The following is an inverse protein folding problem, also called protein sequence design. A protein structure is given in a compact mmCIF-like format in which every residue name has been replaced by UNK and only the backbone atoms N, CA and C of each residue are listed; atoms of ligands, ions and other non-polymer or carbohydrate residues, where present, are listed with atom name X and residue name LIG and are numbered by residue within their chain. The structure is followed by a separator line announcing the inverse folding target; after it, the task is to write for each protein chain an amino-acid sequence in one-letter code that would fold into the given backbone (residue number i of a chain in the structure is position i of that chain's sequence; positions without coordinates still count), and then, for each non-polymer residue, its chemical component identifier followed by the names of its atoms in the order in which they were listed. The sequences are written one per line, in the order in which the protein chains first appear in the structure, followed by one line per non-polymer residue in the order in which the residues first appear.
data_IF_739267500884
#
_entry.id   IF_739267500884
#
_cell.length_a   1.000
_cell.length_b   1.000
_cell.length_c   1.000
_cell.angle_alpha   90.00
_cell.angle_beta   90.00
_cell.angle_gamma   90.00
#
_symmetry.space_group_name_H-M   'P 1'
#
loop_
_entity.id
_entity.type
_entity.pdbx_description
1 polymer ?
#
# COMPACT_ATOMS: atom_id res chain seq x y z
N UNK A 1 -15.16 -19.26 -26.91
CA UNK A 1 -16.60 -17.99 -26.97
C UNK A 1 -15.41 -16.66 -26.73
N UNK A 2 -15.69 -16.24 -27.95
CA UNK A 2 -15.29 -15.08 -28.24
C UNK A 2 -15.99 -13.81 -28.71
N UNK A 3 -16.66 -12.89 -27.78
CA UNK A 3 -17.70 -11.84 -28.25
C UNK A 3 -17.02 -10.46 -28.07
N UNK A 4 -16.71 -9.78 -29.30
CA UNK A 4 -16.26 -8.55 -28.85
C UNK A 4 -17.67 -7.50 -29.38
N UNK A 5 -18.10 -6.67 -29.02
CA UNK A 5 -18.72 -4.96 -29.65
C UNK A 5 -17.68 -3.80 -29.28
N UNK A 6 -18.53 -2.80 -30.38
CA UNK A 6 -17.53 -1.60 -30.25
C UNK A 6 -18.41 -0.46 -29.44
N UNK A 7 -17.59 0.39 -29.41
CA UNK A 7 -17.92 2.10 -29.62
C UNK A 7 -18.76 2.55 -28.92
N UNK A 8 -18.81 3.88 -28.05
CA UNK A 8 -19.01 4.95 -28.82
C UNK A 8 -18.40 6.06 -28.14
N UNK A 9 -17.85 7.02 -28.54
CA UNK A 9 -16.79 8.08 -28.69
C UNK A 9 -17.13 8.81 -27.06
N UNK A 10 -16.20 9.37 -26.42
CA UNK A 10 -16.05 10.78 -26.19
C UNK A 10 -14.27 11.26 -25.97
N UNK A 11 -13.58 12.15 -26.84
CA UNK A 11 -12.59 12.20 -26.82
C UNK A 11 -12.58 13.30 -25.73
N UNK A 12 -12.02 13.47 -24.45
CA UNK A 12 -11.08 15.02 -24.00
C UNK A 12 -9.58 15.50 -24.09
N UNK A 13 -9.66 16.13 -24.91
CA UNK A 13 -8.06 16.65 -25.09
C UNK A 13 -7.48 17.11 -23.90
N UNK A 14 -6.68 16.55 -23.27
CA UNK A 14 -5.39 17.24 -22.08
C UNK A 14 -4.43 17.63 -23.43
N UNK A 15 -4.24 18.52 -23.76
CA UNK A 15 -3.26 19.68 -23.68
C UNK A 15 -2.00 19.55 -22.62
N UNK A 16 -0.75 18.81 -23.17
CA UNK A 16 0.32 19.26 -22.85
C UNK A 16 1.18 18.65 -24.04
N UNK A 17 1.51 19.81 -24.75
CA UNK A 17 2.86 20.47 -25.65
C UNK A 17 3.98 19.88 -24.11
N UNK A 18 4.85 19.22 -24.73
CA UNK A 18 6.05 19.62 -25.96
C UNK A 18 7.19 18.31 -26.18
N UNK A 19 6.77 17.87 -27.65
CA UNK A 19 8.40 17.72 -27.60
C UNK A 19 8.47 17.51 -29.39
N UNK A 20 9.80 18.48 -29.63
CA UNK A 20 9.93 19.19 -30.71
C UNK A 20 10.89 17.73 -31.34
N UNK A 21 10.20 16.86 -32.45
CA UNK A 21 10.64 16.37 -33.89
C UNK A 21 9.48 15.18 -34.36
N UNK A 22 9.24 15.51 -35.50
CA UNK A 22 8.99 14.63 -36.20
C UNK A 22 8.93 15.35 -38.14
N UNK A 23 9.37 15.72 -38.54
CA UNK A 23 9.14 16.05 -40.38
C UNK A 23 8.20 15.04 -41.03
N UNK A 24 7.49 15.32 -41.90
CA UNK A 24 7.18 14.49 -43.42
C UNK A 24 5.84 14.02 -42.94
N UNK A 25 4.46 15.26 -43.91
CA UNK A 25 3.40 14.90 -43.94
C UNK A 25 4.09 13.42 -45.29
N UNK A 26 2.92 12.30 -45.11
CA UNK A 26 1.53 11.85 -45.44
C UNK A 26 0.64 12.34 -46.87
N UNK A 27 0.98 11.89 -47.53
CA UNK A 27 -0.22 11.43 -48.33
C UNK A 27 -1.01 9.78 -48.65
N UNK A 28 -1.50 9.60 -48.94
CA UNK A 28 -2.90 10.20 -50.15
C UNK A 28 -4.36 9.15 -49.32
N UNK A 29 -5.86 10.38 -50.34
CA UNK A 29 -7.07 10.10 -50.83
C UNK A 29 -7.52 10.18 -49.16
N UNK A 30 -8.44 11.48 -49.39
CA UNK A 30 -9.46 12.00 -50.50
C UNK A 30 -10.93 11.36 -49.33
N UNK A 31 -11.58 12.65 -49.13
CA UNK A 31 -12.56 13.50 -50.15
C UNK A 31 -13.92 14.20 -49.80
N UNK A 32 -13.51 15.31 -50.24
CA UNK A 32 -14.64 16.08 -51.08
C UNK A 32 -15.55 16.78 -50.08
N UNK A 33 -15.70 17.59 -49.21
CA UNK A 33 -16.41 18.69 -49.14
C UNK A 33 -16.50 19.75 -48.26
N UNK A 34 -15.14 20.62 -48.23
CA UNK A 34 -14.25 21.72 -47.36
C UNK A 34 -13.85 22.33 -47.95
N UNK A 35 -13.32 22.58 -49.81
CA UNK A 35 -12.89 23.24 -50.30
C UNK A 35 -13.23 24.06 -51.32
N UNK A 36 -14.71 24.20 -51.20
CA UNK A 36 -15.78 25.22 -52.42
C UNK A 36 -15.75 26.87 -51.66
N UNK A 37 -15.24 27.02 -50.53
CA UNK A 37 -15.56 28.43 -50.28
C UNK A 37 -14.20 29.51 -50.25
N UNK A 38 -12.46 28.81 -50.76
CA UNK A 38 -11.68 29.63 -50.67
C UNK A 38 -11.34 30.23 -51.97
N UNK A 39 -11.77 29.55 -53.05
CA UNK A 39 -11.30 30.16 -54.31
C UNK A 39 -12.73 30.45 -55.44
N UNK A 40 -13.76 31.29 -54.30
CA UNK A 40 -14.42 32.28 -55.27
C UNK A 40 -14.20 33.69 -54.43
N UNK A 41 -12.53 34.62 -54.74
CA UNK A 41 -12.51 35.65 -54.77
C UNK A 41 -11.12 35.95 -55.42
N UNK A 42 -10.25 34.90 -56.26
CA UNK A 42 -9.16 35.23 -56.88
C UNK A 42 -9.21 34.77 -58.32
N UNK A 43 -10.07 35.13 -59.03
CA UNK A 43 -10.32 35.15 -60.18
C UNK A 43 -11.48 36.06 -61.38
N UNK A 44 -11.08 37.17 -60.91
CA UNK A 44 -11.99 38.37 -61.76
C UNK A 44 -10.71 39.45 -61.94
N UNK A 45 -9.45 39.03 -61.14
CA UNK A 45 -8.27 40.35 -62.15
C UNK A 45 -7.46 39.66 -62.99
N UNK A 46 -7.75 39.45 -64.02
CA UNK A 46 -6.72 39.54 -65.12
C UNK A 46 -7.21 38.79 -66.28
N UNK A 47 -8.34 39.34 -67.26
CA UNK A 47 -8.13 39.66 -68.57
C UNK A 47 -9.26 40.51 -69.15
N UNK A 48 -8.44 41.34 -70.03
CA UNK A 48 -9.19 41.59 -71.15
C UNK A 48 -8.54 43.31 -71.02
N UNK A 49 -7.10 43.36 -71.60
CA UNK A 49 -6.07 44.63 -72.32
C UNK A 49 -6.98 44.89 -73.62
N UNK A 50 -7.56 46.00 -73.71
CA UNK A 50 -7.57 46.78 -75.32
C UNK A 50 -7.91 48.49 -75.35
N UNK A 51 -7.87 48.97 -76.79
CA UNK A 51 -6.53 50.07 -76.53
C UNK A 51 -7.06 51.80 -75.76
N UNK A 52 -6.29 52.85 -75.92
CA UNK A 52 -6.22 53.98 -75.59
C UNK A 52 -7.04 54.80 -76.52
N UNK A 53 -8.06 55.34 -76.05
CA UNK A 53 -8.15 57.03 -76.60
C UNK A 53 -8.04 57.91 -75.58
N UNK A 54 -7.16 58.64 -76.18
CA UNK A 54 -6.66 59.99 -75.34
C UNK A 54 -7.54 61.19 -75.26
N UNK A 55 -7.87 61.30 -73.54
CA UNK A 55 -8.72 62.10 -72.95
C UNK A 55 -7.24 63.41 -73.23
N UNK A 56 -7.52 64.69 -73.04
CA UNK A 56 -7.32 66.15 -73.82
C UNK A 56 -6.60 66.99 -72.74
N UNK A 57 -5.30 67.05 -73.01
CA UNK A 57 -4.15 68.09 -72.30
C UNK A 57 -4.42 69.20 -71.94
N UNK A 58 -4.88 69.85 -70.83
CA UNK A 58 -5.93 70.32 -70.31
C UNK A 58 -4.14 71.23 -69.51
N UNK A 59 -3.67 72.19 -69.33
CA UNK A 59 -2.06 72.75 -68.75
C UNK A 59 -2.69 73.18 -66.83
N UNK A 60 -2.37 72.96 -66.19
CA UNK A 60 -2.24 73.27 -64.67
C UNK A 60 -1.94 74.47 -65.01
N UNK A 61 -2.54 75.46 -64.05
CA UNK A 61 -1.81 76.83 -63.43
C UNK A 61 -0.54 76.75 -62.63
N UNK A 62 0.24 77.37 -62.36
CA UNK A 62 1.25 77.11 -61.64
C UNK A 62 1.83 77.14 -60.33
N UNK A 63 2.36 76.04 -60.19
CA UNK A 63 2.46 75.71 -58.25
C UNK A 63 2.39 77.46 -57.30
N UNK A 64 1.98 76.89 -56.31
CA UNK A 64 2.36 77.71 -54.92
C UNK A 64 3.00 77.10 -54.11
N UNK A 65 3.85 77.68 -53.24
CA UNK A 65 5.41 76.90 -52.55
C UNK A 65 4.54 75.83 -51.27
N UNK A 66 5.34 74.77 -51.74
CA UNK A 66 4.86 73.46 -50.63
C UNK A 66 5.85 73.68 -49.07
N UNK A 67 6.53 74.61 -49.07
CA UNK A 67 7.66 74.65 -48.30
C UNK A 67 7.03 75.28 -46.84
N UNK A 68 5.74 75.91 -46.33
CA UNK A 68 4.78 76.18 -45.15
C UNK A 68 4.17 75.21 -44.33
N UNK A 69 3.50 74.25 -45.20
CA UNK A 69 2.54 73.43 -44.60
C UNK A 69 3.41 72.27 -43.94
N UNK A 70 4.64 71.64 -44.72
CA UNK A 70 4.87 70.03 -44.03
C UNK A 70 5.96 71.04 -42.13
N UNK A 71 6.23 71.60 -41.96
CA UNK A 71 6.73 72.26 -41.02
C UNK A 71 5.64 72.46 -39.88
N UNK A 72 4.65 72.87 -40.43
CA UNK A 72 3.63 73.13 -38.93
C UNK A 72 3.04 71.47 -38.76
N UNK A 73 2.83 70.80 -39.53
CA UNK A 73 2.26 69.51 -39.18
C UNK A 73 3.48 68.44 -38.73
N UNK A 74 4.20 69.26 -38.71
CA UNK A 74 5.52 68.06 -37.86
C UNK A 74 5.48 68.73 -36.17
N UNK A 75 5.82 69.98 -36.39
CA UNK A 75 5.64 70.41 -35.24
C UNK A 75 4.43 70.40 -34.05
N UNK A 76 3.22 69.92 -34.69
CA UNK A 76 2.08 69.72 -34.03
C UNK A 76 1.78 68.26 -34.15
N UNK A 77 1.82 67.93 -34.75
CA UNK A 77 1.67 65.94 -34.57
C UNK A 77 3.06 65.16 -33.84
N UNK A 78 4.01 65.39 -34.13
CA UNK A 78 5.05 65.22 -32.95
C UNK A 78 4.46 64.75 -31.87
N UNK A 79 4.26 65.79 -30.65
CA UNK A 79 3.88 66.29 -29.20
C UNK A 79 3.18 65.47 -29.13
N UNK A 80 1.61 65.68 -30.03
CA UNK A 80 0.65 64.55 -29.92
C UNK A 80 0.60 63.56 -29.96
N UNK A 81 1.06 62.96 -30.98
CA UNK A 81 1.31 61.19 -30.72
C UNK A 81 2.69 61.11 -29.75
N UNK A 82 3.81 61.75 -29.34
CA UNK A 82 4.69 61.28 -28.64
C UNK A 82 3.55 61.22 -27.01
N UNK A 83 2.31 62.38 -26.13
CA UNK A 83 1.74 62.34 -25.72
C UNK A 83 0.63 61.14 -25.73
N UNK A 84 0.13 60.53 -26.56
CA UNK A 84 -1.13 59.79 -26.41
C UNK A 84 0.07 58.28 -26.25
N UNK A 85 1.10 57.76 -27.07
CA UNK A 85 1.91 57.00 -26.76
C UNK A 85 2.31 56.98 -25.27
N UNK A 86 2.79 57.72 -24.84
CA UNK A 86 3.50 57.72 -23.09
C UNK A 86 1.89 57.52 -22.25
N UNK A 87 0.81 58.05 -22.63
CA UNK A 87 -0.19 57.95 -21.77
C UNK A 87 -0.63 56.50 -21.88
N UNK A 88 -0.48 55.83 -23.20
CA UNK A 88 -1.18 54.59 -23.61
C UNK A 88 0.29 53.36 -22.67
N UNK A 89 1.19 54.04 -22.47
CA UNK A 89 2.35 53.01 -21.97
C UNK A 89 2.35 53.53 -20.37
N UNK A 90 1.56 54.61 -19.70
CA UNK A 90 1.63 54.75 -18.40
C UNK A 90 0.12 54.62 -17.49
N UNK A 91 -0.71 53.79 -19.16
CA UNK A 91 -1.66 53.27 -18.25
C UNK A 91 -1.89 51.44 -18.33
N UNK A 92 -0.82 51.41 -18.98
CA UNK A 92 -0.39 49.88 -19.22
C UNK A 92 0.32 49.64 -18.03
N UNK A 93 1.05 50.57 -17.58
CA UNK A 93 1.83 50.29 -16.49
C UNK A 93 1.14 50.21 -15.37
N UNK A 94 -0.19 51.18 -14.92
CA UNK A 94 -0.43 51.34 -13.96
C UNK A 94 -2.18 49.83 -13.66
N UNK A 95 -2.09 49.66 -15.37
CA UNK A 95 -2.87 48.18 -14.78
C UNK A 95 -1.53 46.80 -14.59
N UNK A 96 -0.94 47.45 -15.21
CA UNK A 96 0.29 45.66 -14.84
C UNK A 96 0.42 46.43 -13.47
N UNK A 97 0.64 46.92 -12.38
CA UNK A 97 0.81 47.44 -10.86
C UNK A 97 -0.24 46.99 -10.07
N UNK A 98 -1.46 47.61 -11.01
CA UNK A 98 -2.50 47.20 -10.07
C UNK A 98 -2.77 45.80 -9.90
N UNK A 99 -2.02 44.75 -11.49
CA UNK A 99 -2.48 43.28 -11.08
C UNK A 99 -1.11 42.60 -10.43
N UNK A 100 0.00 43.43 -9.86
CA UNK A 100 1.04 43.26 -9.01
C UNK A 100 0.23 43.39 -7.63
N UNK A 101 -0.34 44.51 -7.20
CA UNK A 101 -0.95 44.96 -5.73
C UNK A 101 -2.17 43.93 -5.48
N UNK A 102 -2.61 43.17 -6.55
CA UNK A 102 -3.82 42.60 -5.80
C UNK A 102 -3.56 41.14 -4.94
N UNK A 103 -4.06 41.81 -3.34
CA UNK A 103 -3.48 40.19 -2.87
C UNK A 103 -4.04 39.28 -3.08
N UNK A 104 -3.11 38.39 -3.70
CA UNK A 104 -3.14 37.02 -4.10
C UNK A 104 -3.86 36.14 -2.88
N UNK A 105 -4.97 36.09 -2.72
CA UNK A 105 -5.79 35.32 -1.32
C UNK A 105 -6.39 34.04 -2.50
N UNK A 106 -5.27 33.32 -3.27
CA UNK A 106 -5.35 31.83 -4.10
C UNK A 106 -5.59 31.16 -2.87
N UNK A 107 -6.72 31.08 -2.50
CA UNK A 107 -7.35 29.79 -1.47
C UNK A 107 -6.88 28.41 -2.81
N UNK A 108 -5.65 28.38 -2.49
CA UNK A 108 -5.32 26.88 -3.15
C UNK A 108 -6.43 26.15 -2.14
N UNK A 109 -6.94 25.23 -3.39
CA UNK A 109 -8.07 24.12 -2.89
C UNK A 109 -8.23 23.68 -1.63
N UNK A 110 -9.78 23.69 -0.78
CA UNK A 110 -9.76 23.34 0.24
C UNK A 110 -9.44 21.80 0.82
N UNK A 111 -8.19 21.32 0.70
CA UNK A 111 -7.38 20.12 0.67
C UNK A 111 -7.45 20.05 2.22
N UNK A 112 -8.15 18.96 3.05
CA UNK A 112 -8.29 18.62 4.26
C UNK A 112 -6.46 18.77 4.45
N UNK A 113 -6.43 19.59 5.78
CA UNK A 113 -4.74 19.21 6.34
C UNK A 113 -4.34 17.81 6.86
N UNK A 114 -3.09 17.50 6.36
CA UNK A 114 -2.65 16.51 6.58
C UNK A 114 -2.21 16.17 7.99
N UNK A 115 -2.73 15.83 9.13
CA UNK A 115 -2.18 15.62 10.39
C UNK A 115 -1.42 14.30 11.14
N UNK A 116 -0.15 14.12 11.97
CA UNK A 116 -0.27 13.18 12.07
C UNK A 116 -1.06 12.80 13.20
N UNK A 117 -1.19 11.65 13.23
CA UNK A 117 -2.03 11.08 14.00
C UNK A 117 -1.11 9.78 15.39
N UNK A 118 -0.63 10.16 16.37
CA UNK A 118 -0.07 9.32 17.43
C UNK A 118 -0.40 9.36 18.37
N UNK A 119 -0.06 8.46 19.10
CA UNK A 119 -0.36 7.99 20.41
C UNK A 119 -0.08 6.58 20.92
N UNK A 120 -0.73 6.25 22.27
CA UNK A 120 -0.35 5.09 23.07
C UNK A 120 -1.78 3.82 23.20
N UNK A 121 -1.99 2.93 22.49
CA UNK A 121 -2.95 2.12 22.77
C UNK A 121 -3.04 1.37 24.44
N UNK A 122 -3.80 1.76 25.16
CA UNK A 122 -3.32 0.65 26.87
C UNK A 122 -4.80 -0.02 27.20
N UNK A 123 -4.31 -1.23 28.10
CA UNK A 123 -5.68 -2.12 28.58
C UNK A 123 -6.27 -0.78 29.45
N UNK A 124 -7.68 -0.97 29.09
CA UNK A 124 -8.56 0.61 30.53
C UNK A 124 -8.11 -0.36 31.93
N UNK A 125 -7.90 -1.66 32.52
CA UNK A 125 -7.44 -2.17 33.60
C UNK A 125 -6.36 -2.17 34.47
N UNK A 126 -5.47 -2.21 33.12
CA UNK A 126 -3.73 -2.08 34.08
C UNK A 126 -3.20 -1.23 33.19
N UNK A 127 -3.60 -0.31 32.12
CA UNK A 127 -2.81 0.89 31.57
C UNK A 127 -1.87 0.21 30.77
N UNK A 128 -1.60 -1.23 30.55
CA UNK A 128 -0.62 -1.79 30.02
C UNK A 128 -0.48 -1.75 28.40
N UNK A 129 0.66 -1.08 27.58
CA UNK A 129 0.28 -1.37 25.84
C UNK A 129 -0.33 -2.24 25.67
N UNK A 130 -0.61 -2.36 24.75
CA UNK A 130 -1.20 -3.19 23.87
C UNK A 130 -0.42 -3.62 22.38
N UNK A 131 0.07 -4.50 22.49
CA UNK A 131 1.00 -4.45 21.02
C UNK A 131 0.45 -5.05 20.34
N UNK A 132 0.37 -4.70 18.73
CA UNK A 132 -0.33 -5.60 17.59
C UNK A 132 -1.64 -4.98 17.67
N UNK A 133 -2.43 -3.86 18.03
CA UNK A 133 -3.60 -3.65 17.59
C UNK A 133 -3.79 -2.77 16.65
N UNK A 134 -4.67 -3.15 16.00
CA UNK A 134 -4.81 -2.11 14.26
C UNK A 134 -5.57 -1.27 14.82
N UNK A 135 -4.75 0.05 14.01
CA UNK A 135 -5.78 1.54 13.95
C UNK A 135 -5.94 1.63 12.36
N UNK A 136 -6.92 1.92 11.88
CA UNK A 136 -7.03 2.30 10.46
C UNK A 136 -8.07 3.11 10.41
N UNK A 137 -8.28 3.77 9.21
CA UNK A 137 -9.08 5.17 8.74
C UNK A 137 -10.01 4.02 7.88
N UNK A 138 -11.22 4.05 8.17
CA UNK A 138 -12.25 3.08 7.06
C UNK A 138 -12.47 3.79 6.09
N UNK A 139 -12.76 5.46 5.97
CA UNK A 139 -12.99 5.89 4.84
C UNK A 139 -11.55 6.26 3.88
N UNK A 140 -10.46 6.13 4.30
CA UNK A 140 -9.33 5.82 3.24
C UNK A 140 -8.52 4.79 3.14
N UNK A 141 -9.08 3.41 3.62
CA UNK A 141 -8.42 2.23 3.77
C UNK A 141 -6.65 2.10 4.08
N UNK A 142 -6.57 3.23 4.89
CA UNK A 142 -5.23 2.89 5.12
C UNK A 142 -4.85 2.60 6.76
N UNK A 143 -3.98 2.20 7.29
CA UNK A 143 -3.66 1.86 9.11
C UNK A 143 -2.44 1.51 8.87
N UNK A 144 -1.83 1.44 10.41
CA UNK A 144 -0.90 1.08 10.90
C UNK A 144 -1.31 -0.08 12.30
N UNK A 145 -0.06 -0.56 12.76
CA UNK A 145 0.28 -1.28 14.20
C UNK A 145 0.53 -0.95 15.27
N UNK A 146 0.11 -1.01 16.23
CA UNK A 146 0.78 -0.78 17.66
C UNK A 146 2.22 -1.38 17.56
N UNK A 147 3.27 -0.93 18.27
CA UNK A 147 4.53 -1.81 18.40
C UNK A 147 4.19 -2.36 20.00
N UNK A 148 5.30 -2.66 20.41
CA UNK A 148 5.10 -3.78 21.74
C UNK A 148 4.76 -3.01 22.86
N UNK A 149 4.98 -1.26 23.15
CA UNK A 149 4.46 -0.53 24.28
C UNK A 149 3.46 -0.40 23.82
N UNK A 150 2.66 -0.48 22.50
CA UNK A 150 1.29 0.05 22.43
C UNK A 150 1.34 1.26 21.80
N UNK A 151 2.45 1.97 21.05
CA UNK A 151 2.36 3.20 20.27
C UNK A 151 2.39 2.60 19.27
N UNK A 152 1.88 3.97 18.62
CA UNK A 152 1.82 3.96 16.70
C UNK A 152 1.38 5.28 16.35
N UNK A 153 1.74 5.62 14.84
CA UNK A 153 1.68 6.46 14.18
C UNK A 153 1.32 6.10 12.94
N UNK A 154 0.13 7.45 12.39
CA UNK A 154 -0.45 7.32 11.73
C UNK A 154 -1.02 8.62 10.80
N UNK A 155 -0.36 8.81 9.56
CA UNK A 155 -0.83 10.47 9.34
C UNK A 155 -2.05 9.96 8.35
N UNK A 156 -3.10 11.18 8.97
CA UNK A 156 -4.76 10.87 8.75
C UNK A 156 -5.19 12.20 8.42
N UNK A 157 -5.76 12.33 7.75
CA UNK A 157 -6.74 13.92 7.19
C UNK A 157 -7.57 14.37 8.57
N UNK A 158 -7.53 15.54 8.65
CA UNK A 158 -8.35 15.97 9.59
C UNK A 158 -9.90 15.74 9.26
N UNK A 159 -11.55 15.62 10.65
CA UNK A 159 -12.04 15.29 10.04
C UNK A 159 -12.26 13.71 9.85
N UNK A 160 -11.17 12.85 9.76
CA UNK A 160 -11.55 11.83 9.67
C UNK A 160 -11.59 10.64 11.07
N UNK A 161 -12.45 9.70 10.43
CA UNK A 161 -12.73 8.68 11.94
C UNK A 161 -11.88 7.43 12.31
N UNK A 162 -10.83 7.73 13.28
CA UNK A 162 -10.18 6.30 13.61
C UNK A 162 -10.57 5.17 13.94
N UNK A 163 -10.83 4.04 13.65
CA UNK A 163 -11.09 2.38 14.44
C UNK A 163 -9.64 2.08 15.04
N UNK A 164 -9.71 1.70 16.07
CA UNK A 164 -8.65 0.88 17.19
C UNK A 164 -9.08 -0.44 17.67
N UNK A 165 -8.65 -1.41 16.87
CA UNK A 165 -9.24 -2.97 17.04
C UNK A 165 -7.72 -3.86 18.17
N UNK A 166 -8.52 -4.48 18.81
CA UNK A 166 -7.49 -5.54 19.15
C UNK A 166 -8.40 -6.60 19.40
N UNK A 167 -7.86 -7.77 19.54
CA UNK A 167 -8.17 -9.20 19.83
C UNK A 167 -8.94 -9.21 21.25
N UNK A 168 -9.99 -9.65 21.80
CA UNK A 168 -10.46 -9.22 22.94
C UNK A 168 -11.12 -8.10 23.75
N UNK A 169 -10.79 -6.94 22.99
CA UNK A 169 -11.13 -5.81 23.29
C UNK A 169 -12.56 -5.54 22.24
N UNK A 170 -13.04 -4.29 22.73
CA UNK A 170 -13.54 -3.43 22.05
C UNK A 170 -13.60 -2.64 21.37
N UNK A 171 -13.93 -2.53 20.18
CA UNK A 171 -13.66 -1.51 19.11
C UNK A 171 -13.78 -0.05 19.81
N UNK A 172 -12.98 0.74 20.18
CA UNK A 172 -12.76 2.15 20.36
C UNK A 172 -12.83 3.04 18.96
N UNK A 173 -13.15 4.31 19.30
CA UNK A 173 -13.90 5.28 17.84
C UNK A 173 -13.05 6.45 18.05
N UNK A 174 -12.38 7.15 17.48
CA UNK A 174 -11.31 8.30 17.64
C UNK A 174 -11.47 9.23 16.76
N UNK A 175 -12.42 10.49 16.85
CA UNK A 175 -12.58 11.32 15.61
C UNK A 175 -11.70 12.67 15.62
N UNK A 176 -10.71 13.16 14.42
CA UNK A 176 -9.95 13.82 14.48
C UNK A 176 -10.64 15.50 14.05
N UNK A 177 -10.51 16.17 15.52
CA UNK A 177 -11.11 17.51 15.05
C UNK A 177 -11.12 17.87 13.25
N UNK A 178 -12.09 18.46 12.67
CA UNK A 178 -11.43 19.34 11.66
C UNK A 178 -10.89 20.75 11.34
N UNK A 179 -10.81 21.27 13.05
CA UNK A 179 -10.34 22.69 13.16
C UNK A 179 -9.16 22.68 13.48
N UNK A 180 -7.95 21.43 13.30
CA UNK A 180 -7.18 20.94 14.65
C UNK A 180 -5.91 21.89 13.82
N UNK A 181 -5.45 23.03 14.93
CA UNK A 181 -3.95 24.19 14.09
C UNK A 181 -3.05 23.76 14.06
N UNK A 182 -2.46 21.88 14.79
CA UNK A 182 -1.26 21.51 14.77
C UNK A 182 -1.34 20.55 13.85
N UNK A 183 0.57 20.20 13.17
CA UNK A 183 0.19 19.21 12.40
C UNK A 183 0.71 17.91 13.01
N UNK A 184 0.02 17.55 14.66
CA UNK A 184 0.71 16.79 15.35
C UNK A 184 -0.84 16.55 16.12
N UNK A 185 -1.70 15.42 16.23
CA UNK A 185 -2.36 15.33 17.34
C UNK A 185 -2.09 13.60 17.68
N UNK A 186 -2.01 13.81 19.62
CA UNK A 186 -1.41 12.84 20.26
C UNK A 186 -2.63 12.76 20.86
N UNK A 187 -2.76 11.23 20.92
CA UNK A 187 -4.25 10.46 22.16
C UNK A 187 -3.31 9.63 22.88
N UNK A 188 -4.41 9.45 24.07
CA UNK A 188 -3.74 7.92 25.09
C UNK A 188 -5.47 7.32 24.86
N UNK A 189 -5.43 5.91 24.25
CA UNK A 189 -6.29 5.37 24.00
C UNK A 189 -6.53 3.95 24.88
N UNK A 190 -7.64 3.84 26.08
CA UNK A 190 -7.84 2.67 26.70
C UNK A 190 -8.56 1.97 25.68
N UNK A 191 -8.50 0.85 26.04
CA UNK A 191 -9.05 -0.25 25.35
C UNK A 191 -10.20 -1.02 26.44
N UNK A 192 -11.22 -1.13 26.46
CA UNK A 192 -12.43 -1.83 27.16
C UNK A 192 -12.12 -3.32 26.75
N UNK A 193 -11.78 -4.45 27.73
CA UNK A 193 -12.02 -5.75 27.66
C UNK A 193 -13.39 -6.16 27.05
N UNK A 194 -13.49 -6.96 26.30
CA UNK A 194 -14.77 -7.38 25.80
C UNK A 194 -14.79 -9.03 25.55
N UNK A 195 -14.85 -9.93 26.15
CA UNK A 195 -14.95 -11.56 25.98
C UNK A 195 -16.32 -12.18 25.40
N UNK A 196 -15.88 -11.91 24.21
CA UNK A 196 -17.08 -12.43 23.14
C UNK A 196 -17.35 -13.46 23.50
N UNK A 197 -18.44 -14.51 24.56
CA UNK A 197 -18.67 -15.51 24.30
C UNK A 197 -18.54 -16.30 22.81
N UNK A 198 -18.08 -16.97 22.31
CA UNK A 198 -18.51 -17.86 21.24
C UNK A 198 -19.46 -18.89 21.55
N UNK A 199 -20.61 -19.05 20.94
CA UNK A 199 -21.18 -20.17 20.75
C UNK A 199 -21.14 -21.51 21.02
N UNK A 200 -21.12 -22.45 21.77
CA UNK A 200 -20.96 -23.57 21.83
C UNK A 200 -21.23 -24.38 20.80
N UNK A 201 -20.73 -25.01 19.74
CA UNK A 201 -21.17 -25.50 18.38
C UNK A 201 -20.83 -27.38 18.63
N UNK A 202 -22.26 -27.53 19.07
CA UNK A 202 -22.46 -29.34 19.61
C UNK A 202 -22.74 -29.83 18.20
N UNK A 203 -21.46 -30.43 17.60
CA UNK A 203 -20.97 -31.89 17.01
C UNK A 203 -21.21 -32.85 17.26
N UNK A 204 -22.34 -33.48 17.01
CA UNK A 204 -22.84 -34.96 16.81
C UNK A 204 -21.98 -35.48 16.03
N UNK A 205 -21.82 -37.24 16.02
CA UNK A 205 -21.27 -37.80 15.26
C UNK A 205 -22.43 -38.21 14.38
N UNK A 206 -23.66 -38.43 14.49
CA UNK A 206 -24.16 -39.35 13.84
C UNK A 206 -25.60 -37.77 13.49
N UNK A 207 -26.09 -38.10 12.18
CA UNK A 207 -26.93 -36.88 11.74
C UNK A 207 -28.01 -37.55 12.09
N UNK A 208 -28.53 -39.08 12.37
CA UNK A 208 -30.02 -39.23 12.49
C UNK A 208 -29.60 -40.04 14.21
N UNK A 209 -30.64 -40.53 14.39
CA UNK A 209 -30.88 -41.61 15.73
C UNK A 209 -30.88 -43.12 15.33
N UNK A 210 -31.54 -43.36 13.83
CA UNK A 210 -31.14 -44.37 13.46
C UNK A 210 -29.30 -45.21 12.93
N UNK A 211 -29.29 -43.72 12.47
CA UNK A 211 -27.69 -43.86 12.00
C UNK A 211 -26.87 -44.46 13.29
N UNK A 212 -27.24 -43.39 14.72
CA UNK A 212 -26.64 -43.92 15.97
C UNK A 212 -26.67 -45.24 16.30
N UNK A 213 -28.01 -45.54 16.51
CA UNK A 213 -28.79 -47.41 16.68
C UNK A 213 -28.37 -48.15 15.47
N UNK A 214 -28.10 -47.65 15.03
CA UNK A 214 -27.43 -48.67 13.53
C UNK A 214 -25.36 -48.92 14.09
N UNK A 215 -24.65 -47.88 13.50
CA UNK A 215 -23.66 -47.84 14.22
C UNK A 215 -23.26 -48.62 15.99
N UNK A 216 -24.47 -47.77 16.55
CA UNK A 216 -24.04 -48.75 18.28
C UNK A 216 -24.40 -50.52 17.73
N UNK A 217 -25.09 -50.47 17.58
CA UNK A 217 -25.29 -51.99 17.08
C UNK A 217 -24.33 -53.09 16.39
N UNK A 218 -23.73 -52.26 15.31
CA UNK A 218 -23.16 -52.71 14.75
C UNK A 218 -21.68 -52.50 15.12
N UNK A 219 -21.18 -51.93 16.38
CA UNK A 219 -20.03 -52.03 17.18
C UNK A 219 -19.41 -52.70 17.71
N UNK A 220 -18.45 -53.78 17.59
CA UNK A 220 -17.97 -54.98 17.83
C UNK A 220 -17.13 -54.54 19.38
N UNK A 221 -17.60 -55.27 20.31
CA UNK A 221 -16.50 -54.93 21.62
C UNK A 221 -15.48 -55.78 21.44
N UNK A 222 -14.70 -55.03 22.22
CA UNK A 222 -13.22 -55.42 22.08
C UNK A 222 -13.41 -57.00 22.92
N UNK A 223 -12.79 -57.85 21.87
CA UNK A 223 -12.80 -59.20 22.50
C UNK A 223 -11.35 -59.70 23.59
N UNK A 224 -11.64 -60.23 24.28
CA UNK A 224 -10.52 -60.54 25.45
C UNK A 224 -9.22 -60.46 25.02
N UNK A 225 -8.83 -60.77 23.82
CA UNK A 225 -7.57 -60.88 22.72
C UNK A 225 -7.40 -59.68 22.67
N UNK A 226 -8.21 -58.47 22.38
CA UNK A 226 -7.79 -57.23 22.02
C UNK A 226 -7.71 -56.74 23.62
N UNK A 227 -8.43 -56.76 24.66
CA UNK A 227 -7.49 -56.34 26.03
C UNK A 227 -6.17 -56.29 26.03
N UNK A 228 -5.34 -57.34 25.56
CA UNK A 228 -4.47 -57.62 25.52
C UNK A 228 -3.32 -56.05 24.68
N UNK A 229 -3.45 -55.29 24.27
CA UNK A 229 -2.94 -53.80 23.98
C UNK A 229 -1.45 -53.71 24.79
N UNK A 230 -1.80 -53.99 26.25
CA UNK A 230 -0.67 -53.89 26.72
C UNK A 230 0.25 -55.30 26.80
N UNK A 231 0.27 -56.49 26.44
CA UNK A 231 1.20 -57.64 26.06
C UNK A 231 1.41 -57.40 24.52
N UNK A 232 0.46 -56.38 23.70
CA UNK A 232 1.18 -56.24 22.43
C UNK A 232 2.02 -55.22 22.87
N UNK A 233 2.45 -54.28 23.56
CA UNK A 233 3.23 -53.09 24.31
C UNK A 233 3.81 -53.52 24.50
N UNK A 234 4.41 -55.04 24.83
CA UNK A 234 5.65 -56.16 24.95
C UNK A 234 6.92 -54.73 24.96
N UNK A 235 7.82 -54.59 26.13
CA UNK A 235 8.90 -53.85 25.90
C UNK A 235 9.96 -54.52 24.78
N UNK A 236 9.95 -55.97 24.56
CA UNK A 236 10.79 -56.39 23.25
C UNK A 236 10.00 -56.19 22.36
N UNK A 237 8.78 -56.58 21.95
CA UNK A 237 8.24 -56.18 20.78
C UNK A 237 8.58 -54.68 20.54
N UNK A 238 8.16 -53.65 21.18
CA UNK A 238 8.41 -52.15 20.69
C UNK A 238 10.17 -51.31 20.72
N UNK A 239 11.22 -52.71 21.20
CA UNK A 239 11.97 -52.18 20.76
C UNK A 239 12.58 -53.07 19.54
N UNK A 240 12.06 -53.83 19.14
CA UNK A 240 11.73 -54.40 17.66
C UNK A 240 11.26 -53.65 16.61
N UNK A 241 10.17 -53.35 16.87
CA UNK A 241 9.39 -52.28 16.43
C UNK A 241 10.49 -50.64 16.12
N UNK A 242 11.13 -50.12 17.09
CA UNK A 242 12.20 -49.10 17.17
C UNK A 242 13.22 -49.76 15.69
N UNK A 243 13.45 -50.84 15.89
CA UNK A 243 15.26 -50.74 15.17
C UNK A 243 14.76 -51.61 14.03
N UNK A 244 13.44 -51.83 13.60
CA UNK A 244 12.94 -52.23 12.25
C UNK A 244 11.88 -51.13 11.29
N UNK A 245 11.24 -50.43 12.06
CA UNK A 245 10.32 -49.20 11.40
C UNK A 245 11.62 -48.05 10.40
N UNK A 246 11.34 -47.92 9.45
CA UNK A 246 12.55 -47.03 9.01
C UNK A 246 11.67 -45.67 9.31
N UNK A 247 12.74 -44.92 9.61
CA UNK A 247 12.37 -43.49 9.96
C UNK A 247 11.88 -42.39 9.22
N UNK A 248 10.64 -42.76 9.73
CA UNK A 248 9.63 -41.43 8.32
C UNK A 248 10.62 -39.55 8.52
N UNK A 249 9.97 -39.23 7.35
CA UNK A 249 10.44 -37.83 6.89
C UNK A 249 10.10 -36.76 8.15
N UNK A 250 9.26 -37.14 8.90
CA UNK A 250 8.95 -36.28 9.87
C UNK A 250 9.46 -36.52 11.43
N UNK A 251 9.72 -38.22 11.56
CA UNK A 251 11.06 -38.68 12.24
C UNK A 251 12.93 -38.28 12.14
N UNK A 252 12.64 -38.06 10.81
CA UNK A 252 14.23 -37.49 10.27
C UNK A 252 13.99 -36.15 11.02
N UNK A 253 13.14 -35.30 10.72
CA UNK A 253 13.48 -33.73 10.96
C UNK A 253 13.13 -33.78 12.42
N UNK A 254 12.51 -33.95 13.02
CA UNK A 254 12.71 -34.10 14.93
C UNK A 254 13.99 -34.60 15.33
N UNK A 255 14.32 -35.80 14.71
CA UNK A 255 15.64 -36.06 14.95
C UNK A 255 16.96 -35.36 14.67
N UNK A 256 16.60 -34.07 13.66
CA UNK A 256 17.89 -33.31 13.52
C UNK A 256 17.59 -32.49 14.34
N UNK A 257 16.82 -31.86 14.41
CA UNK A 257 16.05 -30.78 15.21
C UNK A 257 16.35 -30.85 16.79
N UNK A 258 16.28 -31.91 17.52
CA UNK A 258 16.97 -32.87 18.21
C UNK A 258 17.94 -32.00 18.68
N UNK A 259 18.69 -32.84 17.54
CA UNK A 259 20.42 -33.13 17.71
C UNK A 259 20.93 -31.46 17.76
N UNK A 260 20.51 -30.63 16.85
CA UNK A 260 20.52 -29.37 16.62
C UNK A 260 20.63 -28.49 17.90
N UNK A 261 18.68 -28.87 18.99
CA UNK A 261 18.93 -27.99 20.02
C UNK A 261 20.01 -28.60 21.09
N UNK A 262 20.12 -29.75 20.96
CA UNK A 262 21.37 -30.49 21.65
C UNK A 262 22.51 -29.51 21.90
N UNK A 263 22.87 -29.74 20.20
CA UNK A 263 23.94 -28.91 19.88
C UNK A 263 24.24 -26.99 20.98
N UNK A 264 23.21 -26.58 20.47
CA UNK A 264 22.91 -25.17 21.13
C UNK A 264 22.94 -25.67 22.51
N UNK A 265 22.43 -26.20 22.96
CA UNK A 265 22.70 -26.54 24.54
C UNK A 265 24.42 -26.41 24.88
N UNK A 266 24.65 -27.57 23.99
CA UNK A 266 26.50 -28.01 24.58
C UNK A 266 26.88 -26.72 24.47
N UNK A 267 26.96 -25.76 23.13
CA UNK A 267 27.52 -24.69 23.05
C UNK A 267 27.58 -23.53 23.92
N UNK A 268 26.57 -23.43 24.62
CA UNK A 268 25.91 -22.84 25.83
C UNK A 268 26.39 -23.35 27.11
N UNK A 269 26.73 -24.33 27.28
CA UNK A 269 26.99 -24.72 28.47
C UNK A 269 26.10 -25.50 29.10
N UNK A 270 24.84 -25.20 28.83
CA UNK A 270 23.66 -26.19 29.83
C UNK A 270 23.31 -27.12 29.39
N UNK A 271 23.73 -27.67 28.04
CA UNK A 271 23.62 -29.53 27.45
C UNK A 271 24.64 -30.45 28.66
N UNK A 272 24.61 -31.66 28.17
CA UNK A 272 25.56 -32.63 28.46
C UNK A 272 26.33 -33.06 28.20
N UNK A 273 27.44 -31.90 28.05
CA UNK A 273 29.18 -31.83 27.30
C UNK A 273 29.87 -33.10 28.39
N UNK A 274 31.21 -33.58 27.52
CA UNK A 274 31.58 -34.51 28.17
C UNK A 274 32.29 -33.76 29.23
N UNK A 275 32.82 -32.68 28.74
CA UNK A 275 33.62 -31.33 30.06
C UNK A 275 32.35 -30.67 31.15
N UNK A 276 31.04 -30.45 30.75
CA UNK A 276 29.92 -30.26 31.91
C UNK A 276 29.32 -31.17 32.68
N UNK A 277 29.91 -32.13 31.98
CA UNK A 277 29.31 -33.70 32.67
C UNK A 277 30.04 -34.89 33.10
N UNK A 278 30.83 -34.96 33.62
CA UNK A 278 32.49 -35.41 33.78
C UNK A 278 31.53 -36.56 34.89
N UNK A 279 31.59 -37.80 34.85
CA UNK A 279 30.81 -39.07 35.40
C UNK A 279 31.25 -38.88 36.79
N UNK A 280 32.85 -38.83 36.60
CA UNK A 280 33.50 -38.43 37.86
C UNK A 280 33.25 -37.83 39.45
N UNK A 281 32.89 -36.43 38.37
CA UNK A 281 32.38 -35.60 39.20
C UNK A 281 31.33 -35.34 40.07
N UNK A 282 30.17 -35.81 39.58
CA UNK A 282 28.94 -35.88 39.35
C UNK A 282 28.57 -36.62 40.30
N UNK A 283 28.34 -36.22 41.72
CA UNK A 283 27.76 -36.82 42.68
C UNK A 283 26.56 -37.58 42.90
N UNK A 284 26.00 -37.67 41.70
CA UNK A 284 24.57 -38.73 41.38
C UNK A 284 25.52 -39.66 40.95
N UNK A 285 25.88 -39.47 40.42
CA UNK A 285 26.54 -40.91 39.29
C UNK A 285 27.04 -41.69 39.95
N UNK A 286 27.32 -40.94 41.49
CA UNK A 286 28.51 -42.32 41.98
C UNK A 286 27.16 -42.93 42.99
N UNK A 287 26.15 -42.52 43.61
CA UNK A 287 25.12 -42.88 43.84
C UNK A 287 23.96 -44.22 42.97
N UNK A 288 24.34 -43.77 41.57
CA UNK A 288 23.63 -44.62 40.93
C UNK A 288 24.98 -45.98 40.66
N UNK A 289 26.65 -45.87 40.64
CA UNK A 289 27.27 -46.91 40.46
C UNK A 289 26.59 -47.85 41.93
N UNK A 290 26.91 -47.08 43.28
CA UNK A 290 26.88 -47.75 44.36
C UNK A 290 25.46 -48.80 44.39
N UNK A 291 24.65 -48.17 43.63
CA UNK A 291 23.20 -48.99 43.60
C UNK A 291 23.55 -49.84 43.00
N UNK A 292 23.85 -49.98 41.80
CA UNK A 292 24.23 -51.18 40.34
C UNK A 292 25.15 -52.01 41.27
N UNK A 293 26.14 -51.86 42.13
CA UNK A 293 27.45 -52.65 42.21
C UNK A 293 26.67 -53.56 43.70
N UNK A 294 25.68 -52.43 44.33
CA UNK A 294 24.66 -53.47 45.52
C UNK A 294 23.81 -54.71 44.71
N UNK A 295 23.47 -54.09 43.91
CA UNK A 295 22.29 -55.01 43.55
C UNK A 295 22.61 -55.76 42.41
N UNK A 296 24.45 -55.75 42.37
CA UNK A 296 24.93 -57.14 42.08
C UNK A 296 24.90 -56.75 40.36
N UNK A 297 24.43 -56.24 39.72
CA UNK A 297 24.50 -56.04 38.03
C UNK A 297 25.98 -56.57 37.48
N UNK A 298 26.77 -56.24 38.52
CA UNK A 298 28.38 -56.90 37.77
C UNK A 298 28.83 -58.08 38.21
N UNK A 299 28.44 -58.98 39.00
CA UNK A 299 28.64 -60.06 39.42
C UNK A 299 28.53 -60.75 37.67
N UNK A 300 29.52 -61.23 37.70
CA UNK A 300 29.59 -62.35 36.33
C UNK A 300 28.44 -63.82 36.97
N UNK A 301 27.63 -63.47 35.32
CA UNK A 301 26.64 -64.77 35.55
C UNK A 301 27.65 -65.75 34.36
N UNK A 302 28.19 -66.76 35.77
CA UNK A 302 28.40 -68.31 35.17
C UNK A 302 27.59 -68.69 33.34
N UNK A 303 28.23 -68.73 33.17
CA UNK A 303 27.66 -69.58 31.81
C UNK A 303 27.17 -68.55 30.56
N UNK A 304 27.02 -67.37 30.14
CA UNK A 304 27.22 -66.73 29.17
C UNK A 304 28.91 -65.66 29.09
N UNK A 305 29.51 -66.66 28.02
CA UNK A 305 30.61 -65.96 27.34
C UNK A 305 30.02 -65.07 26.33
N UNK A 306 30.00 -63.62 26.26
CA UNK A 306 30.03 -62.95 25.39
C UNK A 306 30.30 -62.81 24.10
#
# INVERSE_FOLDING_TARGET
MHISWLRHSKCRMRTRLSSANARNTCWPNATVKCLRRIFRRKRETRAATEPRRRPEFKPNPPAAPESAVSLVFLMTYLPVVISVRVSFLLTVLLLALGLLLAPGAVQAQGQRPVVQFTGIVASGDSLLGVPGAAIFVPKAGRGTTSNEYGYFSLPVLAGDSIVIRSLGYRNQYVIVPETYPRLSYSVIVQLQEDATILPEVRIFPYATERAFKEAFLAMKTPSENDRSAAEKLNEQTMRRMFNTLPVTSMGNYRQTMQAQQQDQQRRMGFGATPATNNPLLNPFSWLQLIKQVKAGEFKKKEGVDY
#
